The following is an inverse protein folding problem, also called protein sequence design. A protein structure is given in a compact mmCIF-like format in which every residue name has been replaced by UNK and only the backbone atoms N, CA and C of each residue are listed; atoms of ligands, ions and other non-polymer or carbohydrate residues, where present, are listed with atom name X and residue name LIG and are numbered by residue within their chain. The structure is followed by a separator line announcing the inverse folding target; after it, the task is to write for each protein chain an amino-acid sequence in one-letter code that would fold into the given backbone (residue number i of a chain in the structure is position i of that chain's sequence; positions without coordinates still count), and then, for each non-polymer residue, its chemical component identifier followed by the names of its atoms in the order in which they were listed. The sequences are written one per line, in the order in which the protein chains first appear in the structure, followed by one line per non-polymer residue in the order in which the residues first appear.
data_IF_682486184682
#
_entry.id   IF_682486184682
#
_cell.length_a   1.000
_cell.length_b   1.000
_cell.length_c   1.000
_cell.angle_alpha   90.00
_cell.angle_beta   90.00
_cell.angle_gamma   90.00
#
_symmetry.space_group_name_H-M   'P 1'
#
loop_
_entity.id
_entity.type
_entity.pdbx_description
1 polymer ?
#
# COMPACT_ATOMS: atom_id res chain seq x y z
N UNK A 1 -6.90 -11.17 -6.50
CA UNK A 1 -6.00 -9.78 -5.73
C UNK A 1 -6.05 -10.03 -4.19
N UNK A 2 -5.79 -9.86 -2.86
CA UNK A 2 -5.71 -10.11 -2.20
C UNK A 2 -5.93 -8.42 -1.27
N UNK A 3 -7.16 -8.32 -0.21
CA UNK A 3 -7.47 -7.45 0.55
C UNK A 3 -7.83 -5.77 -0.42
N UNK A 4 -8.45 -6.10 -1.26
CA UNK A 4 -9.43 -5.00 -2.31
C UNK A 4 -10.70 -5.31 -2.13
N UNK A 5 -11.53 -5.07 -1.56
CA UNK A 5 -13.39 -4.60 -2.17
C UNK A 5 -13.91 -3.64 -2.78
N UNK A 6 -14.82 -4.15 -3.10
CA UNK A 6 -16.00 -2.75 -3.34
C UNK A 6 -16.49 -2.59 -2.14
N UNK A 7 -16.38 -1.21 -2.45
CA UNK A 7 -17.54 0.15 -1.17
C UNK A 7 -18.61 0.94 -2.18
N UNK A 8 -19.34 1.26 -1.45
CA UNK A 8 -20.62 2.86 -2.07
C UNK A 8 -19.37 3.87 -3.04
N UNK A 9 -18.30 3.85 -3.05
CA UNK A 9 -18.04 4.87 -3.61
C UNK A 9 -16.61 4.59 -4.43
N UNK A 10 -16.18 3.63 -4.48
CA UNK A 10 -15.50 2.29 -5.31
C UNK A 10 -15.22 1.15 -5.00
N UNK A 11 -15.75 0.75 -6.30
CA UNK A 11 -15.40 -1.02 -7.20
C UNK A 11 -14.44 -1.74 -6.63
N UNK A 12 -12.99 -0.64 -6.65
CA UNK A 12 -11.55 -1.51 -5.87
C UNK A 12 -10.94 -1.07 -5.06
N UNK A 13 -11.86 -0.49 -3.67
CA UNK A 13 -10.60 -0.22 -2.84
C UNK A 13 -10.28 -1.13 -1.81
N UNK A 14 -8.73 -0.92 -1.63
CA UNK A 14 -8.22 -1.15 -0.94
C UNK A 14 -7.99 -1.19 0.93
N UNK A 15 -8.27 -2.30 1.39
CA UNK A 15 -8.91 -2.28 3.32
C UNK A 15 -7.49 -2.38 3.97
N UNK A 16 -6.61 -2.06 3.29
CA UNK A 16 -5.20 -1.72 4.10
C UNK A 16 -4.58 -0.74 3.79
N UNK A 17 -3.83 -0.04 4.73
CA UNK A 17 -2.92 0.89 4.77
C UNK A 17 -1.32 0.40 4.24
N UNK A 18 -0.90 1.38 3.22
CA UNK A 18 0.28 0.78 2.73
C UNK A 18 1.36 2.01 3.12
N UNK A 19 2.38 1.49 3.36
CA UNK A 19 3.32 2.57 3.05
C UNK A 19 4.73 1.78 2.14
N UNK A 20 4.93 2.82 1.21
CA UNK A 20 6.31 2.38 0.48
C UNK A 20 7.06 3.56 1.02
N UNK A 21 8.33 2.96 0.85
CA UNK A 21 9.77 3.79 1.19
C UNK A 21 10.61 3.21 0.54
N UNK A 22 11.22 4.62 -0.62
CA UNK A 22 11.92 3.85 -1.50
C UNK A 22 13.24 4.87 -1.43
N UNK A 23 14.15 4.43 -1.34
CA UNK A 23 15.64 5.21 -0.94
C UNK A 23 16.31 5.12 -2.11
N UNK A 24 16.82 6.26 -2.26
CA UNK A 24 17.73 6.88 -2.96
C UNK A 24 19.10 7.25 -2.98
N UNK A 25 19.72 6.88 -3.91
CA UNK A 25 21.20 7.02 -3.66
C UNK A 25 21.52 8.00 -5.12
N UNK A 26 22.03 9.11 -4.34
CA UNK A 26 22.44 10.30 -5.16
C UNK A 26 21.11 10.96 -5.82
N UNK A 27 21.14 10.32 -6.96
CA UNK A 27 19.74 10.71 -7.84
C UNK A 27 19.17 8.99 -8.46
N UNK A 28 19.62 8.20 -7.93
CA UNK A 28 19.09 6.99 -8.77
C UNK A 28 18.29 6.12 -7.67
N UNK A 29 17.17 5.50 -7.90
CA UNK A 29 16.11 4.78 -6.87
C UNK A 29 17.27 3.05 -6.83
N UNK A 30 17.78 3.39 -5.17
CA UNK A 30 18.56 2.45 -5.11
C UNK A 30 17.78 1.24 -4.28
N UNK A 31 16.43 1.37 -3.67
CA UNK A 31 15.79 0.06 -3.39
C UNK A 31 14.52 0.87 -2.99
N UNK A 32 13.71 -0.13 -2.79
CA UNK A 32 12.24 0.07 -2.34
C UNK A 32 11.54 -1.00 -1.28
N UNK A 33 11.06 -0.33 0.20
CA UNK A 33 10.09 -1.29 0.94
C UNK A 33 8.94 -1.22 1.68
N UNK A 34 8.18 -2.14 1.38
CA UNK A 34 6.92 -2.08 1.88
C UNK A 34 6.09 -2.63 2.81
N UNK A 35 5.49 -1.63 3.95
CA UNK A 35 5.10 -1.92 5.11
C UNK A 35 3.20 -1.99 4.89
N UNK A 36 2.84 -2.87 5.10
CA UNK A 36 0.80 -3.28 4.95
C UNK A 36 0.85 -3.02 6.55
N UNK A 37 0.12 -1.43 6.82
CA UNK A 37 -0.51 -1.50 7.77
C UNK A 37 -1.91 -2.27 7.82
N UNK A 38 -2.63 -3.10 8.26
CA UNK A 38 -3.88 -3.79 8.28
C UNK A 38 -4.82 -2.36 9.10
N UNK A 39 -5.82 -1.79 8.45
CA UNK A 39 -6.33 -0.59 8.93
C UNK A 39 -7.89 -1.26 9.85
N UNK A 40 -8.07 -2.49 9.08
CA UNK A 40 -9.20 -3.46 9.96
C UNK A 40 -9.02 -4.80 10.27
N UNK A 41 -9.26 -4.59 11.93
CA UNK A 41 -9.27 -5.46 12.34
C UNK A 41 -10.68 -5.83 12.04
N UNK A 42 -10.95 -6.99 11.77
CA UNK A 42 -12.42 -7.61 11.78
C UNK A 42 -12.71 -8.12 12.99
#
# INVERSE_FOLDING_TARGET
AIGNAKTIRNDNSSRFGKYIEIGFLKNHICGASMKTYLLEKS
#
